data_IF_429854636809
#
_entry.id   IF_429854636809
#
_cell.length_a   1.000
_cell.length_b   1.000
_cell.length_c   1.000
_cell.angle_alpha   90.00
_cell.angle_beta   90.00
_cell.angle_gamma   90.00
#
_symmetry.space_group_name_H-M   'P 1'
#
loop_
_entity.id
_entity.type
_entity.pdbx_description
1 polymer ?
#
# COMPACT_ATOMS: atom_id res chain seq x y z
N UNK A 1 18.02 1.42 -11.56
CA UNK A 1 17.18 2.24 -11.97
C UNK A 1 15.56 1.53 -11.83
N UNK A 2 15.60 0.67 -10.20
CA UNK A 2 13.82 0.48 -10.34
C UNK A 2 12.70 0.91 -11.12
N UNK A 3 12.13 0.57 -12.26
CA UNK A 3 11.38 0.86 -13.03
C UNK A 3 9.90 0.91 -11.59
N UNK A 4 9.03 2.43 -12.13
CA UNK A 4 7.79 2.43 -11.34
C UNK A 4 6.79 1.52 -11.74
N UNK A 5 7.01 0.42 -12.61
CA UNK A 5 6.28 -0.64 -13.48
C UNK A 5 6.28 -2.23 -12.35
N UNK A 6 7.10 -2.19 -11.44
CA UNK A 6 7.24 -3.12 -10.62
C UNK A 6 7.20 -2.30 -8.77
N UNK A 7 6.01 -2.54 -7.84
CA UNK A 7 6.66 -2.36 -6.77
C UNK A 7 5.37 -3.20 -6.05
N UNK A 8 6.53 -4.36 -5.25
CA UNK A 8 5.75 -4.97 -4.15
C UNK A 8 6.38 -4.09 -2.65
N UNK A 9 6.53 -2.77 -2.56
CA UNK A 9 6.26 -2.41 -1.33
C UNK A 9 7.52 -2.82 -0.07
N UNK A 10 8.29 -4.35 -0.46
CA UNK A 10 9.29 -4.60 0.47
C UNK A 10 10.52 -3.58 0.79
N UNK A 11 10.80 -3.39 2.57
CA UNK A 11 11.14 -2.71 2.54
C UNK A 11 11.31 -1.08 3.05
N UNK A 12 10.07 -0.93 3.13
CA UNK A 12 9.44 0.34 3.59
C UNK A 12 9.51 1.42 2.01
N UNK A 13 9.71 0.72 0.85
CA UNK A 13 10.03 1.41 -0.40
C UNK A 13 8.47 1.60 -0.71
N UNK A 14 8.16 2.81 -1.31
CA UNK A 14 6.77 3.13 -2.17
C UNK A 14 7.17 2.92 -3.66
N UNK A 15 8.76 2.22 -4.19
CA UNK A 15 8.71 2.39 -5.49
C UNK A 15 8.04 3.85 -5.91
N UNK A 16 7.92 4.95 -5.38
CA UNK A 16 7.85 6.06 -6.35
C UNK A 16 6.18 6.84 -6.04
N UNK A 17 5.32 5.72 -5.56
CA UNK A 17 4.33 6.43 -4.84
C UNK A 17 4.48 6.72 -3.85
N UNK A 18 3.37 7.90 -3.34
CA UNK A 18 3.20 8.62 -1.87
C UNK A 18 1.95 8.60 -1.84
N UNK A 19 1.99 8.83 -0.23
CA UNK A 19 0.74 9.04 0.33
C UNK A 19 0.65 10.37 0.52
N UNK A 20 -0.72 10.90 0.23
CA UNK A 20 -1.51 12.14 0.61
C UNK A 20 -1.75 12.42 2.24
N UNK A 21 -0.39 13.20 2.47
CA UNK A 21 -0.83 13.32 3.97
C UNK A 21 -1.70 14.49 4.40
N UNK A 22 -2.32 15.15 3.78
CA UNK A 22 -3.25 15.88 3.22
C UNK A 22 -4.81 15.45 3.37
N UNK A 23 -5.21 14.58 3.59
CA UNK A 23 -6.47 13.53 3.82
C UNK A 23 -7.01 12.96 5.19
N UNK A 24 -7.41 11.93 5.38
CA UNK A 24 -7.99 11.98 6.81
C UNK A 24 -7.45 10.79 7.27
N UNK A 25 -6.83 9.44 6.52
CA UNK A 25 -6.14 8.49 7.08
C UNK A 25 -4.67 8.04 6.34
N UNK A 26 -3.94 8.05 7.09
CA UNK A 26 -2.70 7.63 6.54
C UNK A 26 -2.32 5.82 6.10
N UNK A 27 -2.25 5.59 5.00
CA UNK A 27 -1.67 3.94 5.00
C UNK A 27 -0.28 3.73 5.96
N UNK A 28 -0.26 2.52 6.19
CA UNK A 28 0.44 2.04 7.05
C UNK A 28 0.69 0.93 6.96
N UNK A 29 2.06 0.63 6.99
CA UNK A 29 2.96 -0.79 6.96
C UNK A 29 2.65 -1.62 8.01
N UNK A 30 3.07 -3.15 7.48
CA UNK A 30 3.21 -3.91 8.45
C UNK A 30 4.12 -5.41 7.73
N UNK A 31 4.38 -5.96 8.56
CA UNK A 31 5.05 -7.34 8.60
C UNK A 31 4.04 -8.41 9.12
N UNK A 32 3.60 -8.18 9.70
CA UNK A 32 2.81 -9.04 10.88
C UNK A 32 1.11 -8.54 10.73
N UNK A 33 0.27 -9.42 11.88
CA UNK A 33 -1.33 -9.19 11.40
C UNK A 33 -1.60 -7.68 12.39
N UNK A 34 -2.81 -7.33 11.36
CA UNK A 34 -3.36 -6.02 11.94
C UNK A 34 -3.45 -5.93 13.16
N UNK A 35 -3.26 -4.37 13.52
CA UNK A 35 -3.84 -4.39 15.08
C UNK A 35 -5.18 -5.05 15.66
N UNK A 36 -6.14 -4.81 14.93
CA UNK A 36 -7.53 -5.09 14.71
C UNK A 36 -7.54 -6.55 14.67
N UNK A 37 -8.19 -7.71 15.45
CA UNK A 37 -8.16 -8.86 15.52
C UNK A 37 -8.84 -9.40 14.19
N UNK A 38 -8.61 -10.13 13.01
CA UNK A 38 -9.25 -10.73 11.91
C UNK A 38 -9.22 -10.11 11.01
N UNK A 39 -8.53 -8.90 11.13
CA UNK A 39 -8.35 -7.69 9.75
C UNK A 39 -7.85 -7.85 8.98
N UNK A 40 -6.54 -8.31 8.98
CA UNK A 40 -5.23 -8.28 8.02
C UNK A 40 -4.57 -9.82 8.03
N UNK A 41 -3.71 -9.91 7.12
CA UNK A 41 -2.88 -11.47 7.09
C UNK A 41 -1.54 -10.90 7.81
N UNK A 42 -1.57 -12.75 8.21
CA UNK A 42 -0.06 -13.08 8.95
C UNK A 42 1.17 -12.55 8.43
N UNK A 43 1.31 -12.63 7.03
CA UNK A 43 2.66 -12.08 6.42
C UNK A 43 1.95 -11.38 4.83
N UNK A 44 2.55 -10.87 4.22
CA UNK A 44 2.24 -10.49 2.87
C UNK A 44 2.50 -11.18 1.95
N UNK A 45 2.08 -11.03 0.98
CA UNK A 45 1.41 -11.92 -0.43
C UNK A 45 3.04 -12.34 -1.38
N UNK A 46 4.16 -11.55 -1.40
CA UNK A 46 5.26 -11.43 -2.11
C UNK A 46 6.02 -12.68 -1.75
N UNK A 47 6.53 -12.50 0.15
CA UNK A 47 7.32 -13.54 0.35
C UNK A 47 6.46 -14.37 1.13
N UNK A 48 5.29 -14.20 1.93
CA UNK A 48 4.62 -15.27 2.47
C UNK A 48 5.41 -15.42 3.91
N UNK A 49 5.99 -14.94 4.02
CA UNK A 49 6.64 -14.62 5.56
C UNK A 49 6.73 -13.16 6.20
N UNK A 50 7.33 -13.39 7.47
CA UNK A 50 7.46 -12.12 7.96
C UNK A 50 8.62 -10.89 7.73
N UNK A 51 9.31 -11.31 6.41
CA UNK A 51 10.84 -10.55 5.93
C UNK A 51 9.76 -9.77 5.06
N UNK A 52 8.58 -10.01 4.58
CA UNK A 52 7.83 -9.20 3.68
C UNK A 52 6.82 -8.64 3.98
N UNK A 53 6.59 -7.09 3.28
CA UNK A 53 5.96 -6.14 3.82
C UNK A 53 4.40 -5.92 3.35
N UNK A 54 3.47 -5.62 3.46
CA UNK A 54 2.02 -5.38 2.99
C UNK A 54 1.69 -3.62 3.38
N UNK A 55 0.86 -3.13 2.62
CA UNK A 55 0.11 -1.54 3.49
C UNK A 55 -0.99 -2.12 3.65
N UNK A 56 -1.49 -1.36 4.23
CA UNK A 56 -2.70 -1.53 4.90
C UNK A 56 -3.52 -0.33 5.44
N UNK A 57 -4.94 -0.39 6.01
CA UNK A 57 -5.66 0.73 6.32
C UNK A 57 -6.16 0.36 7.64
N UNK A 58 -5.61 0.66 8.61
CA UNK A 58 -6.97 0.33 9.74
C UNK A 58 -8.11 1.11 9.81
N UNK A 59 -9.18 0.24 9.64
CA UNK A 59 -10.94 1.06 9.39
C UNK A 59 -11.50 0.76 10.48
N UNK A 60 -10.74 0.03 11.83
CA UNK A 60 -11.92 0.06 13.03
C UNK A 60 -11.51 1.07 13.66
N UNK A 61 -12.65 1.25 15.03
CA UNK A 61 -12.34 2.73 15.78
C UNK A 61 -11.26 2.73 16.16
N UNK A 62 -11.00 4.50 16.11
CA UNK A 62 -12.20 5.27 15.89
C UNK A 62 -12.13 6.05 14.23
N UNK A 63 -12.21 5.23 13.44
CA UNK A 63 -12.29 5.65 12.12
C UNK A 63 -13.71 5.31 11.83
N UNK A 64 -14.34 6.68 11.36
CA UNK A 64 -15.87 6.94 10.44
C UNK A 64 -16.35 6.82 9.06
N UNK A 65 -17.13 6.03 8.76
CA UNK A 65 -17.26 6.26 7.46
C UNK A 65 -17.64 7.21 6.55
N UNK A 66 -16.59 7.22 5.68
CA UNK A 66 -16.46 8.59 4.83
C UNK A 66 -15.32 9.42 4.86
N UNK A 67 -14.07 8.64 5.99
CA UNK A 67 -12.65 8.75 5.53
C UNK A 67 -12.67 8.30 4.74
N UNK A 68 -10.91 8.98 3.93
CA UNK A 68 -10.23 8.96 2.84
C UNK A 68 -8.83 8.55 3.07
N UNK A 69 -7.94 8.14 2.86
CA UNK A 69 -6.87 7.79 2.16
C UNK A 69 -6.72 7.65 1.05
N UNK A 70 -5.19 8.47 0.18
CA UNK A 70 -5.08 8.27 -0.84
C UNK A 70 -4.03 8.00 -1.16
N UNK A 71 -3.19 6.90 -1.85
CA UNK A 71 -2.09 6.33 -2.30
C UNK A 71 -1.97 6.89 -3.42
N UNK A 72 -1.05 7.77 -4.00
CA UNK A 72 -0.46 8.70 -4.79
C UNK A 72 0.38 7.97 -5.92
N UNK A 73 0.05 7.33 -7.33
CA UNK A 73 1.34 7.09 -7.97
C UNK A 73 2.25 8.07 -8.25
N UNK A 74 3.26 7.49 -9.13
CA UNK A 74 3.70 8.29 -9.88
C UNK A 74 3.00 9.08 -11.48
N UNK A 75 3.27 10.06 -11.88
CA UNK A 75 3.08 9.98 -13.47
C UNK A 75 3.54 9.06 -14.22
N UNK A 76 2.63 8.28 -14.60
CA UNK A 76 3.13 7.04 -15.67
C UNK A 76 2.96 7.97 -17.20
N UNK A 77 3.94 7.92 -17.50
CA UNK A 77 3.99 8.10 -19.64
C UNK A 77 3.53 6.63 -20.16
N UNK A 78 2.34 6.65 -20.92
CA UNK A 78 2.06 5.94 -21.63
C UNK A 78 2.93 5.31 -22.92
N UNK A 79 3.76 4.18 -22.87
CA UNK A 79 4.82 3.96 -23.87
C UNK A 79 3.85 3.09 -25.14
N UNK A 80 2.96 2.72 -24.91
CA UNK A 80 1.86 2.17 -25.66
C UNK A 80 0.49 2.75 -25.61
N UNK A 81 -0.21 1.83 -26.45
CA UNK A 81 -1.96 2.31 -26.50
C UNK A 81 -2.60 1.70 -25.19
N UNK A 82 -2.09 0.96 -25.09
CA UNK A 82 -2.79 -0.42 -24.14
C UNK A 82 -1.53 -0.63 -22.83
N UNK A 83 -2.08 -0.22 -22.27
CA UNK A 83 -1.11 -0.34 -20.66
C UNK A 83 -2.05 -0.62 -19.01
N UNK A 84 -1.97 -1.88 -18.45
CA UNK A 84 -2.39 -2.75 -17.46
C UNK A 84 -2.49 -2.05 -15.92
N UNK A 85 -3.17 -1.60 -15.18
CA UNK A 85 -2.32 -1.42 -13.74
C UNK A 85 -3.48 -3.10 -13.06
N UNK A 86 -2.53 -3.95 -12.51
CA UNK A 86 -2.58 -4.80 -11.56
C UNK A 86 -2.55 -4.97 -10.48
#
# INVERSE_FOLDING_TARGET
VLSVEYCNIDKSDLCGWRQDRTDQLDWTWSHSSTPTMNTGPNNDHTMDNSKGSYLYLESSSPVSPGQKARLISTIFRPYSSDMCLR
#
